data_IF_542904214726
#
_entry.id   IF_542904214726
#
_cell.length_a   1.000
_cell.length_b   1.000
_cell.length_c   1.000
_cell.angle_alpha   90.00
_cell.angle_beta   90.00
_cell.angle_gamma   90.00
#
_symmetry.space_group_name_H-M   'P 1'
#
loop_
_entity.id
_entity.type
_entity.pdbx_description
1 polymer ?
#
# COMPACT_ATOMS: atom_id res chain seq x y z
N UNK A 1 -46.28 9.24 -1.34
CA UNK A 1 -47.54 8.86 -2.09
C UNK A 1 -47.21 9.57 -3.80
N UNK A 2 -47.91 8.80 -4.30
CA UNK A 2 -48.13 9.31 -6.45
C UNK A 2 -48.90 9.57 -6.92
N UNK A 3 -49.89 9.86 -5.57
CA UNK A 3 -51.43 10.12 -5.75
C UNK A 3 -51.80 11.01 -4.85
N UNK A 4 -52.90 12.45 -5.06
CA UNK A 4 -53.67 13.09 -4.36
C UNK A 4 -54.62 13.28 -4.43
N UNK A 5 -55.92 13.16 -3.91
CA UNK A 5 -57.17 13.26 -4.26
C UNK A 5 -57.56 13.26 -6.05
N UNK A 6 -57.27 11.99 -6.61
CA UNK A 6 -57.75 11.52 -7.94
C UNK A 6 -56.48 12.12 -8.48
N UNK A 7 -55.49 12.69 -8.44
CA UNK A 7 -54.60 13.32 -9.14
C UNK A 7 -53.27 12.07 -9.19
N UNK A 8 -53.31 11.28 -9.96
CA UNK A 8 -51.61 10.36 -10.19
C UNK A 8 -50.84 10.85 -10.94
N UNK A 9 -49.67 10.59 -11.19
CA UNK A 9 -48.75 10.59 -12.20
C UNK A 9 -48.42 9.22 -12.04
N UNK A 10 -48.50 8.73 -13.62
CA UNK A 10 -48.64 7.46 -14.07
C UNK A 10 -46.89 7.86 -14.65
N UNK A 11 -46.19 6.61 -14.27
CA UNK A 11 -44.72 6.39 -14.96
C UNK A 11 -44.63 6.72 -16.24
N UNK A 12 -45.38 6.05 -16.77
CA UNK A 12 -45.36 6.36 -18.70
C UNK A 12 -45.09 7.83 -18.91
N UNK A 13 -46.02 8.72 -18.28
CA UNK A 13 -45.81 10.34 -18.82
C UNK A 13 -44.56 10.68 -18.84
N UNK A 14 -43.55 10.62 -18.32
CA UNK A 14 -42.52 10.75 -18.24
C UNK A 14 -41.48 9.85 -18.81
N UNK A 15 -40.09 10.38 -18.78
CA UNK A 15 -38.36 9.50 -18.89
C UNK A 15 -38.44 8.82 -17.46
N UNK A 16 -37.90 7.74 -17.50
CA UNK A 16 -37.54 7.20 -16.18
C UNK A 16 -36.71 7.78 -16.13
N UNK A 17 -36.01 8.07 -14.74
CA UNK A 17 -35.12 8.95 -14.36
C UNK A 17 -33.72 7.76 -13.98
N UNK A 18 -32.80 8.07 -14.60
CA UNK A 18 -31.24 7.60 -14.72
C UNK A 18 -30.61 7.90 -13.34
N UNK A 19 -31.43 8.48 -12.38
CA UNK A 19 -30.87 8.85 -11.31
C UNK A 19 -31.56 7.51 -10.08
N UNK A 20 -30.44 7.12 -8.53
CA UNK A 20 -31.42 7.17 -7.70
C UNK A 20 -31.67 7.95 -6.54
N UNK A 21 -32.25 9.20 -7.13
CA UNK A 21 -32.83 10.01 -6.27
C UNK A 21 -34.36 9.44 -6.47
N UNK A 22 -35.05 9.49 -5.82
CA UNK A 22 -36.31 9.82 -5.78
C UNK A 22 -36.94 10.82 -6.17
N UNK A 23 -37.85 11.33 -7.45
CA UNK A 23 -38.38 12.40 -7.86
C UNK A 23 -39.44 12.92 -6.63
N UNK A 24 -39.91 13.62 -6.66
CA UNK A 24 -40.29 14.66 -5.62
C UNK A 24 -42.00 15.41 -6.66
N UNK A 25 -43.28 14.73 -5.97
CA UNK A 25 -43.98 15.31 -6.81
C UNK A 25 -45.06 16.42 -5.88
N UNK A 26 -45.38 17.71 -6.51
CA UNK A 26 -45.90 18.46 -5.71
C UNK A 26 -47.39 18.24 -6.47
N UNK A 27 -48.65 18.61 -5.85
CA UNK A 27 -49.68 18.50 -6.03
C UNK A 27 -50.84 20.07 -6.15
N UNK A 28 -50.89 20.75 -6.68
CA UNK A 28 -51.75 21.74 -6.78
C UNK A 28 -53.66 21.76 -6.87
N UNK A 29 -54.25 22.25 -6.42
CA UNK A 29 -55.38 21.95 -7.26
C UNK A 29 -56.63 23.28 -6.55
N UNK A 30 -57.40 23.67 -7.18
CA UNK A 30 -58.24 24.99 -7.45
C UNK A 30 -59.43 24.21 -7.42
N UNK A 31 -60.34 24.39 -6.60
CA UNK A 31 -61.89 23.91 -6.51
C UNK A 31 -63.01 24.60 -7.40
N UNK A 32 -62.46 25.71 -7.90
CA UNK A 32 -63.26 26.78 -8.85
C UNK A 32 -63.67 25.72 -9.69
N UNK A 33 -64.70 25.82 -10.06
CA UNK A 33 -65.65 25.00 -11.16
C UNK A 33 -65.73 26.09 -12.25
N UNK A 34 -65.15 25.47 -13.45
CA UNK A 34 -65.39 26.43 -14.46
C UNK A 34 -66.59 25.87 -15.60
N UNK A 35 -67.00 26.26 -16.37
CA UNK A 35 -67.73 25.73 -17.74
C UNK A 35 -66.92 24.52 -18.19
N UNK A 36 -65.69 24.49 -18.57
CA UNK A 36 -65.17 23.44 -19.10
C UNK A 36 -64.37 22.15 -18.04
N UNK A 37 -64.31 22.56 -16.70
CA UNK A 37 -63.85 21.81 -15.54
C UNK A 37 -64.41 21.82 -14.33
N UNK A 38 -65.72 21.13 -14.31
CA UNK A 38 -66.66 20.87 -13.33
C UNK A 38 -65.91 20.47 -11.65
N UNK A 39 -64.83 19.54 -11.46
CA UNK A 39 -63.99 19.65 -10.35
C UNK A 39 -62.97 20.64 -10.05
N UNK A 40 -62.74 21.75 -10.92
CA UNK A 40 -61.98 22.59 -10.71
C UNK A 40 -60.78 22.10 -11.74
N UNK A 41 -59.65 22.67 -11.11
CA UNK A 41 -58.27 22.61 -12.34
C UNK A 41 -56.93 22.23 -10.98
N UNK A 42 -55.94 21.30 -11.18
CA UNK A 42 -55.35 20.68 -11.09
C UNK A 42 -54.21 20.64 -11.30
N UNK A 43 -52.67 20.27 -11.13
CA UNK A 43 -51.66 20.97 -11.80
C UNK A 43 -50.66 19.91 -10.33
N UNK A 44 -49.91 19.11 -11.85
CA UNK A 44 -49.35 17.91 -10.31
C UNK A 44 -47.70 18.22 -11.67
N UNK A 45 -46.68 18.36 -10.73
CA UNK A 45 -44.94 19.06 -10.85
C UNK A 45 -44.18 18.00 -10.64
N UNK A 46 -43.75 17.24 -11.08
CA UNK A 46 -42.58 15.72 -10.61
C UNK A 46 -41.56 16.63 -10.67
N UNK A 47 -40.65 16.98 -9.77
CA UNK A 47 -39.63 17.76 -9.41
C UNK A 47 -38.54 16.30 -9.53
N UNK A 48 -37.60 16.59 -10.25
CA UNK A 48 -36.31 15.33 -10.61
C UNK A 48 -35.39 16.45 -10.16
N UNK A 49 -34.57 15.13 -9.60
CA UNK A 49 -32.59 15.51 -9.52
C UNK A 49 -31.62 15.43 -10.58
N UNK A 50 -31.63 16.78 -11.20
CA UNK A 50 -30.40 17.15 -12.59
C UNK A 50 -29.37 17.69 -11.82
N UNK A 51 -28.56 17.05 -11.28
CA UNK A 51 -26.88 17.86 -11.39
C UNK A 51 -26.35 19.08 -12.14
N UNK A 52 -26.65 18.71 -13.75
CA UNK A 52 -26.48 19.31 -15.06
C UNK A 52 -27.45 20.73 -15.27
N UNK A 53 -28.34 20.60 -14.33
CA UNK A 53 -29.68 21.91 -14.38
C UNK A 53 -29.40 22.94 -13.36
N UNK A 54 -28.39 23.38 -12.94
CA UNK A 54 -28.33 24.59 -11.89
C UNK A 54 -29.57 25.74 -12.21
N UNK A 55 -29.62 26.07 -10.69
CA UNK A 55 -30.69 26.80 -10.66
C UNK A 55 -32.19 26.43 -11.06
N UNK A 56 -33.14 27.34 -11.89
CA UNK A 56 -34.12 27.20 -12.15
C UNK A 56 -34.48 26.37 -12.81
N UNK A 57 -33.41 25.23 -13.48
CA UNK A 57 -33.75 24.30 -14.07
C UNK A 57 -34.43 24.53 -15.72
N UNK A 58 -35.32 23.20 -16.30
CA UNK A 58 -36.06 22.81 -17.09
C UNK A 58 -37.55 22.65 -16.94
N UNK A 59 -38.36 22.80 -16.96
CA UNK A 59 -39.83 22.43 -17.30
C UNK A 59 -39.99 21.65 -18.66
N UNK A 60 -40.37 20.28 -18.81
CA UNK A 60 -40.95 19.69 -19.88
C UNK A 60 -42.80 19.44 -19.42
N UNK A 61 -43.39 18.71 -20.84
CA UNK A 61 -44.55 18.40 -20.98
C UNK A 61 -44.27 17.02 -20.90
N UNK A 62 -45.79 16.14 -20.36
CA UNK A 62 -45.37 14.80 -20.99
C UNK A 62 -45.31 14.52 -22.80
N UNK A 63 -45.04 13.70 -23.49
CA UNK A 63 -44.88 13.58 -24.81
C UNK A 63 -46.30 12.68 -25.42
N UNK A 64 -47.34 12.41 -24.39
CA UNK A 64 -48.70 11.92 -25.25
C UNK A 64 -49.32 13.29 -24.76
N UNK A 65 -48.92 14.34 -23.97
CA UNK A 65 -49.96 15.26 -23.58
C UNK A 65 -48.81 16.98 -24.23
N UNK A 66 -48.84 17.19 -25.47
CA UNK A 66 -47.84 18.18 -25.78
C UNK A 66 -48.40 19.63 -25.14
N UNK A 67 -49.19 20.03 -24.85
CA UNK A 67 -49.99 21.43 -24.11
C UNK A 67 -49.74 21.03 -22.46
N UNK A 68 -49.26 19.61 -21.71
CA UNK A 68 -48.99 19.56 -20.58
C UNK A 68 -50.33 19.15 -19.96
N UNK A 69 -51.52 19.00 -20.52
CA UNK A 69 -53.04 18.64 -20.37
C UNK A 69 -52.77 17.51 -21.74
N UNK A 70 -54.16 16.48 -20.80
CA UNK A 70 -54.73 16.16 -22.10
C UNK A 70 -56.39 15.91 -21.83
N UNK A 71 -56.60 16.67 -21.01
CA UNK A 71 -58.33 17.09 -20.30
C UNK A 71 -58.57 18.22 -20.13
N UNK A 72 -57.65 19.03 -20.65
CA UNK A 72 -57.62 20.60 -20.38
C UNK A 72 -58.11 21.05 -18.94
N UNK A 73 -57.60 20.01 -17.43
CA UNK A 73 -58.03 20.41 -16.59
C UNK A 73 -56.99 19.50 -15.63
N UNK A 74 -56.32 18.72 -15.89
CA UNK A 74 -55.33 18.34 -15.37
C UNK A 74 -53.94 18.47 -16.23
N UNK A 75 -53.21 19.46 -15.17
CA UNK A 75 -51.68 19.32 -16.10
C UNK A 75 -50.99 18.81 -15.29
N UNK A 76 -49.79 18.52 -15.92
CA UNK A 76 -48.70 17.61 -15.42
C UNK A 76 -46.90 18.23 -16.22
N UNK A 77 -46.41 18.33 -15.13
CA UNK A 77 -45.10 18.96 -15.45
C UNK A 77 -44.02 18.29 -15.01
N UNK A 78 -42.80 17.90 -15.77
CA UNK A 78 -41.04 17.55 -15.53
C UNK A 78 -40.57 18.39 -15.39
N UNK A 79 -40.02 19.00 -13.92
CA UNK A 79 -39.13 20.10 -13.29
C UNK A 79 -37.71 19.21 -13.48
N UNK A 80 -36.59 19.52 -14.26
CA UNK A 80 -35.18 18.98 -13.99
C UNK A 80 -34.70 19.86 -13.55
N UNK A 81 -34.36 19.89 -11.91
CA UNK A 81 -33.48 20.87 -11.55
C UNK A 81 -32.45 20.40 -10.82
N UNK A 82 -31.37 20.94 -10.39
CA UNK A 82 -30.07 20.81 -9.42
C UNK A 82 -30.68 20.93 -7.89
N UNK A 83 -31.89 21.74 -7.75
CA UNK A 83 -32.31 22.31 -6.62
C UNK A 83 -32.90 21.01 -6.54
N UNK A 84 -33.29 20.42 -6.68
CA UNK A 84 -34.49 19.07 -6.23
C UNK A 84 -33.47 17.66 -5.97
N UNK A 85 -32.15 17.84 -6.43
CA UNK A 85 -30.75 16.82 -5.17
C UNK A 85 -30.71 16.99 -4.17
N UNK A 86 -30.72 15.90 -3.85
CA UNK A 86 -29.99 15.88 -1.93
C UNK A 86 -28.90 17.00 -1.80
N UNK A 87 -29.01 17.04 -0.61
CA UNK A 87 -27.96 17.20 0.04
C UNK A 87 -26.61 16.81 0.30
N UNK A 88 -25.19 16.71 -0.39
CA UNK A 88 -24.41 16.03 -0.29
C UNK A 88 -24.10 15.23 1.37
N UNK A 89 -23.98 13.93 1.64
CA UNK A 89 -22.92 13.08 2.59
C UNK A 89 -21.96 12.67 2.80
N UNK A 90 -21.73 11.86 3.39
CA UNK A 90 -20.03 11.15 3.78
C UNK A 90 -20.07 10.00 2.74
N UNK A 91 -21.34 9.46 2.47
CA UNK A 91 -21.68 8.05 1.75
C UNK A 91 -21.16 8.69 0.24
N UNK A 92 -21.62 9.65 -0.03
CA UNK A 92 -21.23 10.31 -1.53
C UNK A 92 -20.04 10.28 -2.07
N UNK A 93 -18.82 10.80 -1.12
CA UNK A 93 -17.29 10.42 -1.78
C UNK A 93 -16.68 9.43 -1.20
N UNK A 94 -16.04 8.99 -1.75
CA UNK A 94 -15.16 7.34 -1.47
C UNK A 94 -13.42 8.62 -1.49
N UNK A 95 -12.37 7.59 -0.30
CA UNK A 95 -11.19 7.94 -0.58
C UNK A 95 -10.31 7.26 -1.43
N UNK A 96 -9.46 8.10 -2.06
CA UNK A 96 -8.50 7.39 -2.84
C UNK A 96 -7.00 7.96 -2.15
N UNK A 97 -5.76 6.23 -1.97
CA UNK A 97 -4.76 6.28 -1.56
C UNK A 97 -3.79 6.85 -3.04
N UNK A 98 -2.87 7.92 -2.98
CA UNK A 98 -1.88 8.21 -3.98
C UNK A 98 -1.08 7.22 -3.05
N UNK A 99 0.07 6.80 -4.53
CA UNK A 99 1.66 6.15 -4.54
C UNK A 99 2.31 7.14 -3.36
N UNK A 100 2.85 6.23 -2.75
CA UNK A 100 3.32 6.65 -1.53
C UNK A 100 5.05 7.18 -1.73
N UNK A 101 5.25 8.60 -1.27
CA UNK A 101 6.19 9.05 -1.86
C UNK A 101 7.43 9.87 -0.64
N UNK A 102 8.72 8.76 -0.48
CA UNK A 102 9.41 9.52 1.13
C UNK A 102 9.23 9.16 1.91
N UNK A 103 7.83 8.23 2.34
CA UNK A 103 7.68 7.26 3.56
C UNK A 103 5.74 7.89 3.90
N UNK A 104 5.68 9.33 3.28
CA UNK A 104 4.50 9.80 3.48
C UNK A 104 3.66 9.36 1.76
N UNK A 105 2.09 9.08 2.36
CA UNK A 105 1.20 8.82 1.89
C UNK A 105 0.08 10.00 1.52
N UNK A 106 -0.89 10.42 0.64
CA UNK A 106 -1.31 11.38 0.71
C UNK A 106 -2.60 10.54 0.34
N UNK A 107 -3.68 10.87 1.25
CA UNK A 107 -5.02 10.76 0.50
C UNK A 107 -5.98 11.69 0.38
N UNK A 108 -6.62 11.48 -0.88
CA UNK A 108 -7.61 12.30 -1.70
C UNK A 108 -8.79 11.69 -1.38
N UNK A 109 -9.94 12.93 -0.90
CA UNK A 109 -11.52 12.44 -1.12
C UNK A 109 -11.96 12.87 -2.65
N UNK A 110 -13.10 11.83 -3.17
CA UNK A 110 -13.39 12.56 -4.56
C UNK A 110 -14.79 11.75 -4.41
N UNK A 111 -15.47 12.62 -4.98
CA UNK A 111 -17.15 12.22 -5.44
C UNK A 111 -17.27 11.06 -5.84
N UNK A 112 -18.48 10.36 -5.19
CA UNK A 112 -18.84 8.77 -6.16
C UNK A 112 -19.59 9.25 -7.70
N UNK A 113 -18.84 8.39 -8.44
CA UNK A 113 -19.56 8.75 -10.27
C UNK A 113 -20.86 7.86 -10.36
N UNK A 114 -21.75 8.17 -10.74
CA UNK A 114 -22.54 9.54 -10.87
C UNK A 114 -22.80 10.09 -9.89
N UNK A 115 -22.37 11.69 -9.63
CA UNK A 115 -22.84 12.64 -8.45
C UNK A 115 -24.51 13.06 -8.62
N UNK A 116 -25.24 12.14 -7.35
CA UNK A 116 -27.07 12.86 -7.75
C UNK A 116 -26.79 13.53 -6.35
N UNK A 117 -26.31 14.96 -6.04
CA UNK A 117 -26.01 15.48 -4.51
C UNK A 117 -25.82 16.61 -5.07
N UNK A 118 -25.93 17.73 -4.50
CA UNK A 118 -25.55 19.48 -4.47
C UNK A 118 -25.58 19.65 -3.07
N UNK A 119 -24.98 20.86 -2.84
CA UNK A 119 -24.79 21.61 -1.71
C UNK A 119 -24.33 20.56 -0.56
N UNK A 120 -24.22 20.86 0.88
CA UNK A 120 -24.28 20.00 1.93
C UNK A 120 -22.75 20.08 1.91
N UNK A 121 -22.03 18.99 2.31
CA UNK A 121 -20.61 19.05 2.61
C UNK A 121 -20.45 19.35 1.63
N UNK A 122 -18.77 20.21 1.88
CA UNK A 122 -17.35 20.06 0.98
C UNK A 122 -17.25 18.67 0.94
N UNK A 123 -15.49 18.41 -0.01
CA UNK A 123 -14.66 17.62 0.31
C UNK A 123 -14.28 17.81 1.51
N UNK A 124 -13.17 16.90 2.23
CA UNK A 124 -12.76 16.88 3.52
C UNK A 124 -11.31 17.59 2.65
N UNK A 125 -10.60 18.26 3.82
CA UNK A 125 -9.32 18.46 3.05
C UNK A 125 -8.14 17.27 2.84
N UNK A 126 -7.02 17.21 2.06
CA UNK A 126 -6.37 16.03 1.79
C UNK A 126 -5.41 15.91 2.83
N UNK A 127 -5.51 14.47 3.51
CA UNK A 127 -4.85 14.30 5.07
C UNK A 127 -3.40 13.60 4.21
N UNK A 128 -2.24 13.72 4.97
CA UNK A 128 -0.97 13.38 4.94
C UNK A 128 -0.86 11.97 5.73
N UNK A 129 -0.75 10.86 5.50
CA UNK A 129 -0.49 9.77 6.57
C UNK A 129 0.84 9.49 6.48
N UNK A 130 1.47 9.16 7.72
CA UNK A 130 2.96 8.60 7.85
C UNK A 130 2.97 7.26 7.50
N UNK A 131 3.45 6.44 6.83
CA UNK A 131 3.21 4.96 6.24
C UNK A 131 4.35 4.59 6.70
N UNK A 132 4.48 3.09 7.45
CA UNK A 132 5.96 2.47 7.64
C UNK A 132 6.60 1.95 6.67
N UNK A 133 7.96 2.20 6.40
CA UNK A 133 8.57 1.70 5.23
C UNK A 133 9.17 0.42 5.87
N UNK A 134 8.43 -0.81 4.58
CA UNK A 134 8.33 -2.26 4.65
C UNK A 134 10.06 -1.98 4.08
N UNK A 135 10.59 -1.44 3.03
CA UNK A 135 12.06 -1.32 3.31
C UNK A 135 13.00 -2.12 4.78
N UNK A 136 12.78 -1.76 5.74
CA UNK A 136 12.75 -1.55 7.32
C UNK A 136 12.77 -3.18 7.06
N UNK A 137 11.92 -4.26 7.58
CA UNK A 137 11.89 -4.76 7.43
C UNK A 137 12.33 -6.03 6.33
N UNK A 138 12.97 -5.85 5.17
CA UNK A 138 13.43 -6.37 3.74
C UNK A 138 14.59 -6.35 3.68
N UNK A 139 15.57 -5.13 4.41
CA UNK A 139 16.67 -4.88 4.86
C UNK A 139 17.30 -5.82 5.90
N UNK A 140 16.44 -5.57 6.97
CA UNK A 140 16.35 -6.81 8.43
C UNK A 140 16.72 -8.22 7.69
N UNK A 141 15.41 -8.58 7.36
CA UNK A 141 15.70 -9.62 6.92
C UNK A 141 16.46 -9.91 6.22
N UNK A 142 16.67 -9.73 4.80
CA UNK A 142 18.23 -9.58 4.18
C UNK A 142 19.11 -9.73 4.99
N UNK A 143 19.80 -8.97 5.83
CA UNK A 143 20.96 -8.83 7.01
C UNK A 143 20.84 -10.28 7.72
N UNK A 144 20.00 -10.60 8.24
CA UNK A 144 19.91 -11.74 9.14
C UNK A 144 19.53 -13.18 8.23
N UNK A 145 19.27 -13.23 7.23
CA UNK A 145 19.33 -14.00 5.78
C UNK A 145 20.93 -14.69 6.17
N UNK A 146 21.46 -13.58 5.18
CA UNK A 146 23.12 -13.50 4.64
C UNK A 146 23.91 -14.20 5.99
N UNK A 147 23.34 -13.39 7.22
CA UNK A 147 24.77 -13.93 8.12
C UNK A 147 24.28 -15.10 8.54
N UNK A 148 23.22 -15.86 8.76
CA UNK A 148 22.42 -17.24 8.75
C UNK A 148 23.43 -18.31 7.80
N UNK A 149 23.35 -17.90 6.47
CA UNK A 149 23.61 -18.70 5.55
C UNK A 149 25.29 -18.30 5.36
N UNK A 150 25.86 -17.24 6.16
CA UNK A 150 27.44 -17.86 6.17
C UNK A 150 27.87 -18.44 7.30
N UNK A 151 26.94 -18.67 7.91
CA UNK A 151 27.22 -19.03 9.53
C UNK A 151 27.29 -20.88 9.28
N UNK A 152 26.01 -21.18 8.49
CA UNK A 152 25.77 -22.81 8.01
C UNK A 152 26.93 -22.99 7.60
N UNK A 153 27.45 -22.01 6.18
CA UNK A 153 28.72 -23.04 5.40
C UNK A 153 29.91 -22.72 6.19
N UNK A 154 30.16 -21.91 7.09
CA UNK A 154 31.17 -21.93 8.20
C UNK A 154 31.17 -23.45 8.94
N UNK A 155 30.02 -23.21 9.30
CA UNK A 155 29.98 -24.56 10.37
C UNK A 155 30.15 -26.16 9.78
N UNK A 156 29.85 -26.34 8.76
CA UNK A 156 29.60 -27.24 8.01
C UNK A 156 31.44 -27.45 7.25
N UNK A 157 31.79 -26.64 7.04
CA UNK A 157 33.57 -26.31 6.34
C UNK A 157 33.75 -27.13 7.30
N UNK A 158 33.70 -26.42 8.50
CA UNK A 158 34.29 -26.97 10.38
C UNK A 158 34.48 -28.37 10.35
N UNK A 159 32.90 -28.77 10.48
CA UNK A 159 32.59 -30.34 10.54
C UNK A 159 33.29 -31.09 9.55
N UNK A 160 33.25 -30.88 8.31
CA UNK A 160 33.73 -31.46 7.03
C UNK A 160 35.29 -31.79 7.37
N UNK A 161 36.06 -30.44 7.70
CA UNK A 161 37.49 -30.31 8.37
C UNK A 161 37.96 -30.86 9.46
N UNK A 162 37.02 -31.34 10.03
CA UNK A 162 37.10 -32.13 11.83
C UNK A 162 36.77 -33.36 11.22
N UNK A 163 36.18 -34.11 10.44
CA UNK A 163 35.39 -35.82 10.04
C UNK A 163 37.05 -36.32 9.78
N UNK A 164 37.36 -35.81 8.20
CA UNK A 164 38.82 -36.02 7.31
C UNK A 164 39.53 -36.03 8.65
N UNK A 165 39.82 -35.14 9.72
CA UNK A 165 41.08 -35.25 10.95
C UNK A 165 40.80 -36.18 11.82
N UNK A 166 39.53 -37.16 11.42
CA UNK A 166 39.36 -38.02 12.65
C UNK A 166 39.56 -39.50 11.98
N UNK A 167 39.03 -39.38 10.34
CA UNK A 167 39.27 -40.61 9.31
C UNK A 167 40.92 -40.75 9.23
N UNK A 168 41.29 -39.55 9.04
CA UNK A 168 42.98 -39.79 8.80
C UNK A 168 43.65 -40.42 10.22
N UNK A 169 43.24 -40.31 11.08
CA UNK A 169 43.69 -40.74 12.67
C UNK A 169 43.53 -42.47 12.67
N UNK A 170 41.93 -42.35 12.18
CA UNK A 170 41.89 -44.20 12.45
C UNK A 170 42.52 -44.84 11.03
N UNK A 171 42.04 -44.55 9.89
CA UNK A 171 43.07 -44.99 8.27
C UNK A 171 44.67 -45.55 9.09
N UNK A 172 45.26 -43.79 9.05
CA UNK A 172 46.80 -44.15 9.58
C UNK A 172 46.61 -45.27 10.88
N UNK A 173 45.81 -45.64 12.27
CA UNK A 173 45.56 -46.50 13.06
C UNK A 173 45.69 -48.11 12.25
N UNK A 174 44.79 -48.01 11.31
CA UNK A 174 44.44 -48.98 10.62
C UNK A 174 45.63 -49.86 9.65
N UNK A 175 46.48 -48.91 9.41
CA UNK A 175 47.45 -49.25 8.43
C UNK A 175 48.76 -49.29 9.30
N UNK A 176 48.90 -48.40 10.57
CA UNK A 176 50.28 -48.91 11.36
C UNK A 176 50.08 -50.28 12.28
N UNK A 177 48.46 -51.06 12.42
CA UNK A 177 48.20 -52.26 13.28
C UNK A 177 48.52 -53.20 12.23
N UNK A 178 47.96 -53.32 10.93
CA UNK A 178 48.09 -54.59 9.70
C UNK A 178 49.68 -54.42 9.87
N UNK A 179 50.18 -53.04 9.92
CA UNK A 179 52.01 -53.15 9.65
C UNK A 179 52.82 -53.58 11.12
N UNK A 180 52.42 -54.20 11.79
CA UNK A 180 52.92 -54.94 13.10
C UNK A 180 52.34 -55.91 13.62
N UNK A 181 51.66 -56.75 12.56
CA UNK A 181 51.76 -58.49 13.14
C UNK A 181 51.67 -58.96 11.91
N UNK A 182 53.31 -58.68 11.73
CA UNK A 182 54.03 -59.86 10.93
C UNK A 182 55.77 -59.66 10.69
N UNK A 183 56.54 -60.39 11.66
CA UNK A 183 57.55 -60.08 11.87
C UNK A 183 58.38 -61.22 11.01
N UNK A 184 59.65 -61.39 10.19
CA UNK A 184 60.57 -62.66 10.60
C UNK A 184 60.70 -62.85 8.75
N UNK A 185 62.02 -63.30 8.05
CA UNK A 185 62.21 -62.52 7.22
C UNK A 185 62.33 -63.04 5.72
N UNK A 186 63.30 -62.74 4.56
CA UNK A 186 64.14 -63.00 3.90
C UNK A 186 64.26 -62.92 2.22
N UNK A 187 65.14 -62.50 1.49
CA UNK A 187 65.19 -62.68 -0.02
C UNK A 187 64.73 -61.49 -0.61
N UNK A 188 65.29 -60.65 -1.62
CA UNK A 188 65.75 -59.90 -2.88
C UNK A 188 64.38 -60.14 -3.69
N UNK A 189 64.09 -59.13 -4.12
CA UNK A 189 64.78 -58.75 -5.72
C UNK A 189 63.98 -57.58 -5.78
N UNK A 190 65.12 -56.69 -6.77
CA UNK A 190 64.94 -55.28 -7.43
C UNK A 190 63.61 -54.69 -8.71
N UNK A 191 63.24 -53.83 -8.25
CA UNK A 191 63.38 -53.20 -9.78
C UNK A 191 62.34 -52.19 -9.83
N UNK A 192 63.53 -50.36 -9.37
CA UNK A 192 62.61 -49.10 -10.10
C UNK A 192 61.98 -48.41 -9.62
N UNK A 193 62.25 -47.12 -9.58
CA UNK A 193 62.84 -45.73 -9.82
C UNK A 193 63.34 -44.98 -8.89
N UNK A 194 64.65 -44.77 -9.05
CA UNK A 194 65.07 -43.07 -8.53
C UNK A 194 64.34 -42.19 -8.80
N UNK A 195 64.33 -41.07 -7.56
CA UNK A 195 63.98 -39.78 -7.99
C UNK A 195 64.89 -39.07 -6.99
N UNK A 196 66.06 -38.30 -7.64
CA UNK A 196 67.16 -37.60 -6.65
C UNK A 196 66.54 -36.82 -6.19
N UNK A 197 67.42 -36.02 -5.49
CA UNK A 197 67.73 -34.75 -4.56
C UNK A 197 66.99 -33.56 -4.89
N UNK A 198 66.18 -33.09 -4.07
CA UNK A 198 67.25 -31.80 -3.10
C UNK A 198 66.35 -31.58 -2.02
N UNK A 199 66.74 -31.24 -0.54
CA UNK A 199 67.73 -30.32 -0.38
C UNK A 199 66.97 -28.77 -0.28
N UNK A 200 66.86 -29.15 0.69
CA UNK A 200 67.01 -28.40 2.28
C UNK A 200 67.24 -27.07 1.99
N UNK A 201 66.64 -26.04 3.25
CA UNK A 201 66.96 -24.96 3.63
C UNK A 201 66.82 -24.58 5.29
N UNK A 202 67.70 -24.50 6.08
CA UNK A 202 67.20 -23.91 7.49
C UNK A 202 67.62 -22.36 7.62
N UNK A 203 66.19 -21.99 8.01
CA UNK A 203 66.40 -20.67 9.09
C UNK A 203 65.38 -20.79 10.38
N UNK A 204 66.00 -20.97 11.53
CA UNK A 204 65.56 -21.07 12.82
C UNK A 204 65.25 -19.35 13.23
N UNK A 205 63.87 -19.11 13.10
CA UNK A 205 63.23 -17.81 13.70
C UNK A 205 61.97 -17.95 14.46
N UNK A 206 62.08 -17.77 15.64
CA UNK A 206 61.85 -16.86 16.78
C UNK A 206 59.62 -17.07 16.89
N UNK A 207 59.74 -17.52 18.15
CA UNK A 207 58.82 -17.39 19.11
C UNK A 207 57.94 -16.06 18.95
N UNK A 208 56.84 -15.61 17.70
CA UNK A 208 55.89 -15.12 18.20
C UNK A 208 54.65 -14.30 17.49
N UNK A 209 53.40 -14.34 17.65
CA UNK A 209 52.67 -13.28 17.21
C UNK A 209 51.72 -14.01 15.96
N UNK A 210 50.86 -14.95 16.11
CA UNK A 210 49.26 -13.90 15.40
C UNK A 210 47.84 -13.91 16.22
N UNK A 211 48.20 -14.67 17.22
CA UNK A 211 46.94 -14.08 18.36
C UNK A 211 47.15 -13.13 19.28
N UNK A 212 48.19 -12.03 18.45
CA UNK A 212 48.55 -10.85 19.39
C UNK A 212 47.14 -9.56 18.94
N UNK A 213 46.51 -9.56 17.96
CA UNK A 213 45.38 -8.69 17.40
C UNK A 213 44.32 -8.52 18.06
N UNK A 214 43.86 -9.94 19.05
CA UNK A 214 42.69 -9.12 19.27
C UNK A 214 42.83 -8.68 20.77
N UNK A 215 43.52 -8.63 21.76
CA UNK A 215 43.97 -8.10 23.30
C UNK A 215 44.91 -6.72 22.92
N UNK A 216 44.76 -5.56 22.29
CA UNK A 216 45.19 -4.35 22.05
C UNK A 216 44.02 -3.79 21.63
N UNK A 217 42.99 -3.84 21.53
CA UNK A 217 42.05 -2.82 21.83
C UNK A 217 41.38 -2.69 23.00
N UNK A 218 41.49 -3.54 24.45
CA UNK A 218 40.92 -2.89 25.15
C UNK A 218 42.23 -2.39 26.87
N UNK A 219 41.84 -1.37 27.28
CA UNK A 219 43.02 -0.79 28.02
C UNK A 219 44.11 0.14 27.82
N UNK A 220 43.41 1.45 28.35
CA UNK A 220 44.62 2.97 28.40
C UNK A 220 44.27 3.84 27.33
N UNK A 221 43.51 4.51 26.87
CA UNK A 221 43.37 6.02 28.21
C UNK A 221 44.43 6.66 28.56
N UNK A 222 43.97 8.13 27.75
CA UNK A 222 44.56 9.59 28.31
C UNK A 222 45.95 9.90 27.27
N UNK A 223 46.54 10.86 27.35
CA UNK A 223 46.19 12.31 27.21
C UNK A 223 47.31 13.44 26.52
N UNK A 224 47.48 14.22 26.28
CA UNK A 224 46.73 15.37 25.33
C UNK A 224 47.25 15.83 24.34
N UNK A 225 46.46 16.55 23.44
CA UNK A 225 46.74 18.01 22.56
C UNK A 225 45.38 18.34 21.77
N UNK A 226 44.56 19.25 21.92
CA UNK A 226 43.70 20.33 21.28
C UNK A 226 43.97 21.55 21.67
N UNK A 227 44.96 22.32 20.79
CA UNK A 227 44.73 23.79 20.44
C UNK A 227 43.61 24.11 20.04
N UNK A 228 43.15 25.53 20.42
CA UNK A 228 41.95 26.09 20.35
C UNK A 228 41.47 26.41 18.40
N UNK A 229 40.26 26.57 17.90
CA UNK A 229 39.80 27.80 17.63
C UNK A 229 38.09 28.05 17.69
N UNK A 230 37.75 28.90 18.16
CA UNK A 230 36.53 29.14 18.64
C UNK A 230 35.95 30.25 17.69
N UNK A 231 35.28 29.93 17.01
CA UNK A 231 34.08 30.56 16.39
C UNK A 231 32.54 30.59 16.75
N UNK A 232 32.25 32.39 17.41
CA UNK A 232 31.35 32.55 17.73
C UNK A 232 30.12 32.83 16.73
N UNK A 233 28.82 32.06 17.49
CA UNK A 233 27.46 32.39 16.94
C UNK A 233 27.07 33.16 17.79
N UNK A 234 26.57 34.23 16.61
CA UNK A 234 25.87 35.66 17.38
C UNK A 234 24.43 35.40 17.26
N UNK A 235 23.70 35.72 18.46
CA UNK A 235 22.22 35.87 18.62
C UNK A 235 21.71 37.01 17.54
N UNK A 236 20.57 37.20 17.05
CA UNK A 236 19.63 37.68 16.97
C UNK A 236 18.09 37.26 16.14
N UNK A 237 17.20 38.05 15.70
CA UNK A 237 15.83 37.86 16.61
C UNK A 237 14.59 37.76 16.15
N UNK A 238 13.59 37.44 16.99
CA UNK A 238 12.39 37.65 16.48
C UNK A 238 11.77 38.84 15.60
N UNK A 239 10.92 38.14 14.63
CA UNK A 239 9.35 38.77 14.28
C UNK A 239 8.52 37.61 14.05
#
# INVERSE_FOLDING_TARGET
DTALQNVNIKEDMFPVSPSQVPDVHFFYKSSTATTSCINGRSTAVKMRCNPMRPGAGVISVPSKCPAGTCDGCTFYFLWESAEACPLCKEHDFHEIEKKKKRGLQEILYVWNEPKWCIKGISLPEKKLSTCETVDFWLKVGAGVGAFTAVLLVALTCYFWKKNQKLEYKYSKLVMTTNSKECELPAADSCAIMEGEDNEEDVVYSNKQSLLGKLKSLATKEKDDHFESVQLKSSRCPNI
#
